data_IF_170529766207
#
_entry.id   IF_170529766207
#
_cell.length_a   1.000
_cell.length_b   1.000
_cell.length_c   1.000
_cell.angle_alpha   90.00
_cell.angle_beta   90.00
_cell.angle_gamma   90.00
#
_symmetry.space_group_name_H-M   'P 1'
#
loop_
_entity.id
_entity.type
_entity.pdbx_description
1 polymer ?
#
# COMPACT_ATOMS: atom_id res chain seq x y z
N UNK A 1 3.31 5.85 -18.44
CA UNK A 1 3.51 5.51 -16.52
C UNK A 1 2.42 4.08 -16.52
N UNK A 2 2.65 3.03 -15.59
CA UNK A 2 2.24 1.84 -15.67
C UNK A 2 0.97 1.61 -14.38
N UNK A 3 -0.27 1.52 -13.70
CA UNK A 3 -0.59 1.49 -13.06
C UNK A 3 -0.37 -0.19 -12.76
N UNK A 4 -0.37 -0.64 -12.04
CA UNK A 4 0.05 -2.17 -12.11
C UNK A 4 -0.62 -2.91 -10.48
N UNK A 5 -1.19 -3.57 -10.46
CA UNK A 5 -1.22 -4.23 -8.87
C UNK A 5 -0.41 -4.92 -8.48
N UNK A 6 0.07 -4.77 -7.71
CA UNK A 6 1.44 -5.39 -6.77
C UNK A 6 2.00 -6.54 -5.67
N UNK A 7 2.60 -6.87 -5.91
CA UNK A 7 2.71 -7.76 -4.42
C UNK A 7 4.22 -7.89 -4.42
N UNK A 8 5.08 -8.39 -3.26
CA UNK A 8 6.49 -7.95 -2.92
C UNK A 8 7.61 -8.52 -3.74
N UNK A 9 8.75 -8.34 -3.61
CA UNK A 9 9.99 -9.15 -4.12
C UNK A 9 10.01 -10.58 -4.36
N UNK A 10 10.93 -11.41 -5.04
CA UNK A 10 10.83 -12.26 -4.94
C UNK A 10 11.50 -13.24 -3.97
N UNK A 11 10.72 -13.99 -3.22
CA UNK A 11 11.30 -14.60 -2.36
C UNK A 11 11.62 -15.82 -3.46
N UNK A 12 12.28 -16.28 -3.33
CA UNK A 12 12.93 -17.52 -4.59
C UNK A 12 11.73 -18.84 -4.39
N UNK A 13 11.36 -19.02 -5.70
CA UNK A 13 10.06 -19.75 -6.39
C UNK A 13 8.59 -19.40 -6.20
N UNK A 14 8.78 -18.34 -6.00
CA UNK A 14 7.36 -17.61 -6.25
C UNK A 14 7.30 -16.50 -6.68
N UNK A 15 6.12 -16.04 -7.99
CA UNK A 15 5.42 -15.34 -8.84
C UNK A 15 5.51 -14.40 -8.23
N UNK A 16 5.96 -13.38 -8.39
CA UNK A 16 5.34 -11.42 -8.65
C UNK A 16 5.24 -10.62 -9.40
N UNK A 17 4.27 -9.91 -8.82
CA UNK A 17 3.84 -8.89 -10.01
C UNK A 17 5.19 -8.40 -10.52
N UNK A 18 5.91 -7.74 -9.91
CA UNK A 18 7.25 -7.18 -10.49
C UNK A 18 7.72 -8.28 -11.68
N UNK A 19 8.21 -9.52 -11.18
CA UNK A 19 8.91 -10.33 -11.78
C UNK A 19 7.96 -10.90 -13.05
N UNK A 20 6.42 -11.12 -12.80
CA UNK A 20 5.39 -11.27 -13.80
C UNK A 20 5.35 -10.18 -15.04
N UNK A 21 5.73 -8.83 -14.90
CA UNK A 21 5.44 -8.07 -15.10
C UNK A 21 7.20 -7.80 -16.15
N UNK A 22 8.14 -7.99 -15.48
CA UNK A 22 9.28 -8.18 -15.91
C UNK A 22 9.68 -8.97 -17.60
N UNK A 23 9.22 -10.51 -17.03
CA UNK A 23 9.33 -11.35 -18.10
C UNK A 23 7.95 -10.99 -19.07
N UNK A 24 7.42 -10.87 -18.86
CA UNK A 24 6.33 -9.67 -20.01
C UNK A 24 6.66 -9.29 -20.56
N UNK A 25 7.09 -8.14 -20.08
CA UNK A 25 8.27 -7.18 -21.33
C UNK A 25 9.14 -7.37 -21.86
N UNK A 26 9.68 -8.35 -21.21
CA UNK A 26 11.39 -9.62 -22.34
C UNK A 26 10.27 -10.14 -23.68
N UNK A 27 9.36 -10.73 -23.41
CA UNK A 27 8.53 -11.37 -24.55
C UNK A 27 8.21 -10.60 -25.21
N UNK A 28 7.56 -9.36 -24.88
CA UNK A 28 6.73 -8.31 -25.80
C UNK A 28 7.64 -7.67 -27.11
N UNK A 29 9.41 -7.38 -25.79
CA UNK A 29 10.06 -6.34 -26.69
C UNK A 29 11.45 -6.72 -27.08
N UNK A 30 12.15 -7.72 -26.75
CA UNK A 30 12.81 -8.78 -26.44
C UNK A 30 13.72 -8.30 -25.27
N UNK A 31 13.70 -7.43 -24.12
CA UNK A 31 14.51 -6.77 -23.64
C UNK A 31 14.26 -6.69 -22.40
N UNK A 32 15.00 -7.19 -21.77
CA UNK A 32 14.81 -7.61 -20.09
C UNK A 32 15.20 -6.30 -19.32
N UNK A 33 14.31 -5.67 -18.52
CA UNK A 33 13.76 -4.53 -17.47
C UNK A 33 13.53 -5.26 -16.23
N UNK A 34 14.12 -4.39 -15.27
CA UNK A 34 13.23 -4.22 -13.76
C UNK A 34 12.63 -3.12 -13.21
N UNK A 35 11.42 -3.33 -13.49
CA UNK A 35 10.49 -2.30 -12.97
C UNK A 35 10.38 -1.57 -11.59
N UNK A 36 10.09 -1.05 -11.56
CA UNK A 36 10.68 0.17 -10.08
C UNK A 36 8.96 0.25 -9.91
N UNK A 37 9.19 -0.43 -8.67
CA UNK A 37 7.54 0.17 -7.90
C UNK A 37 7.63 0.72 -7.52
N UNK A 38 6.41 2.38 -7.14
CA UNK A 38 6.53 2.80 -6.48
C UNK A 38 6.71 2.77 -4.50
N UNK A 39 6.10 1.96 -4.36
CA UNK A 39 6.34 0.88 -3.26
C UNK A 39 6.14 -0.50 -3.01
N UNK A 40 6.45 -1.39 -2.12
CA UNK A 40 6.41 -2.41 -2.20
C UNK A 40 4.59 -2.99 -1.39
N UNK A 41 4.26 -3.80 -2.02
CA UNK A 41 3.33 -4.67 -1.24
C UNK A 41 3.62 -5.86 -0.70
N UNK A 42 3.13 -5.97 0.53
CA UNK A 42 2.88 -6.97 0.88
C UNK A 42 2.20 -8.43 0.18
N UNK A 43 2.61 -9.96 0.37
CA UNK A 43 1.91 -10.62 -0.42
C UNK A 43 -0.09 -10.69 0.05
N UNK A 44 -0.93 -10.61 -0.51
CA UNK A 44 -2.18 -10.35 -0.36
C UNK A 44 -2.94 -8.91 -0.21
N UNK A 45 -1.83 -7.95 -0.37
CA UNK A 45 -2.32 -6.49 -0.54
C UNK A 45 -2.62 -6.34 -2.14
N UNK A 46 -3.90 -5.29 -2.27
CA UNK A 46 -4.18 -5.27 -3.32
C UNK A 46 -3.77 -3.31 -3.83
N UNK A 47 -3.81 -3.18 -5.06
CA UNK A 47 -3.21 -1.83 -5.54
C UNK A 47 -4.44 -1.83 -6.76
N UNK A 48 -4.85 -0.74 -7.29
CA UNK A 48 -5.72 0.08 -7.72
C UNK A 48 -5.00 0.86 -8.75
N UNK A 49 -3.87 1.53 -8.16
CA UNK A 49 -2.96 2.60 -8.90
C UNK A 49 -1.63 2.88 -8.19
N UNK A 50 -1.13 1.50 -8.65
CA UNK A 50 0.22 0.97 -8.20
C UNK A 50 1.07 1.97 -9.56
N UNK A 51 2.27 2.39 -9.35
CA UNK A 51 2.80 2.89 -10.36
C UNK A 51 4.23 2.47 -10.51
N UNK A 52 4.57 1.95 -11.76
CA UNK A 52 6.32 1.13 -11.96
C UNK A 52 6.70 2.03 -12.98
N UNK A 53 7.91 2.39 -12.94
CA UNK A 53 8.77 3.20 -14.18
C UNK A 53 10.03 2.20 -13.96
N UNK A 54 10.57 2.24 -15.12
CA UNK A 54 12.02 1.64 -15.90
C UNK A 54 12.25 2.06 -17.07
N UNK A 55 13.75 1.63 -17.86
CA UNK A 55 13.99 1.98 -18.99
C UNK A 55 13.94 1.08 -20.22
N UNK A 56 13.25 1.81 -21.13
CA UNK A 56 13.52 0.62 -22.20
C UNK A 56 13.67 1.01 -23.63
N UNK A 57 14.26 0.81 -24.34
CA UNK A 57 15.04 1.03 -26.05
C UNK A 57 14.26 0.88 -26.95
N UNK A 58 13.78 -0.14 -26.54
CA UNK A 58 12.92 -0.68 -27.87
C UNK A 58 11.88 0.40 -28.18
N UNK A 59 11.77 0.48 -29.91
CA UNK A 59 11.07 1.80 -30.41
C UNK A 59 9.37 1.18 -30.67
N UNK A 60 8.99 1.05 -29.09
CA UNK A 60 7.24 0.91 -29.25
C UNK A 60 6.71 2.11 -28.74
N UNK A 61 5.22 2.48 -29.48
CA UNK A 61 4.67 3.04 -29.15
C UNK A 61 3.81 3.21 -27.63
N UNK A 62 4.00 4.09 -26.41
CA UNK A 62 3.30 3.41 -25.32
C UNK A 62 1.51 3.20 -25.67
N UNK A 63 1.06 3.42 -26.11
CA UNK A 63 -0.53 2.96 -26.86
C UNK A 63 -0.48 1.33 -26.98
N UNK A 64 0.75 1.18 -28.02
CA UNK A 64 0.94 -0.15 -28.34
C UNK A 64 1.17 -0.85 -27.58
N UNK A 65 2.52 -0.33 -26.65
CA UNK A 65 3.15 -1.58 -25.43
C UNK A 65 1.49 -1.69 -24.09
N UNK A 66 1.29 -0.53 -23.55
CA UNK A 66 -0.16 -0.81 -23.24
C UNK A 66 -1.50 -1.61 -23.53
N UNK A 67 -1.23 -1.92 -24.60
CA UNK A 67 -2.50 -3.36 -25.40
C UNK A 67 -1.61 -4.06 -25.34
N UNK A 68 -0.35 -4.38 -25.83
CA UNK A 68 0.70 -5.51 -26.08
C UNK A 68 0.55 -6.47 -24.82
N UNK A 69 1.04 -5.33 -23.38
CA UNK A 69 0.84 -6.07 -21.61
C UNK A 69 -0.68 -6.56 -21.61
N UNK A 70 -1.71 -5.58 -22.09
CA UNK A 70 -2.37 -6.29 -21.03
C UNK A 70 -3.09 -7.43 -21.95
N UNK A 71 -2.74 -7.79 -23.30
CA UNK A 71 -2.58 -9.06 -24.36
C UNK A 71 -2.20 -9.81 -23.23
N UNK A 72 -1.35 -9.83 -23.32
CA UNK A 72 0.25 -10.81 -21.90
C UNK A 72 0.02 -11.22 -20.82
N UNK A 73 -0.26 -10.18 -20.05
CA UNK A 73 0.14 -10.18 -18.49
C UNK A 73 -1.58 -11.35 -18.31
N UNK A 74 -1.59 -12.03 -17.12
CA UNK A 74 -2.53 -12.83 -16.82
C UNK A 74 -3.72 -11.71 -16.40
N UNK A 75 -5.20 -12.46 -16.34
CA UNK A 75 -6.21 -11.70 -15.35
C UNK A 75 -6.18 -11.11 -13.91
N UNK A 76 -5.34 -11.14 -13.36
CA UNK A 76 -4.97 -10.84 -12.56
C UNK A 76 -4.57 -9.36 -12.40
N UNK A 77 -3.51 -9.62 -12.86
CA UNK A 77 -2.69 -7.71 -13.53
C UNK A 77 -2.94 -6.91 -14.69
N UNK A 78 -3.92 -5.95 -14.83
CA UNK A 78 -4.02 -5.07 -15.48
C UNK A 78 -2.95 -3.69 -15.51
N UNK A 79 -2.82 -3.34 -16.68
CA UNK A 79 -2.02 -1.88 -17.09
C UNK A 79 -3.18 -0.83 -17.38
N UNK A 80 -3.57 -0.12 -16.45
CA UNK A 80 -4.21 1.31 -16.64
C UNK A 80 -3.84 1.88 -17.68
N UNK A 81 -2.44 2.24 -17.83
CA UNK A 81 -2.15 3.37 -18.46
C UNK A 81 -0.66 3.16 -18.49
N UNK A 82 0.22 3.83 -19.70
CA UNK A 82 1.34 3.58 -20.17
C UNK A 82 2.07 5.00 -20.65
N UNK A 83 2.70 6.06 -20.61
CA UNK A 83 3.18 7.13 -20.66
C UNK A 83 4.60 6.89 -20.73
N UNK A 84 5.35 7.69 -21.95
CA UNK A 84 6.66 8.13 -21.38
C UNK A 84 6.90 9.79 -20.66
N UNK A 85 7.63 9.38 -20.07
CA UNK A 85 8.38 10.57 -19.24
C UNK A 85 10.35 10.77 -19.06
N UNK A 86 10.39 11.65 -18.37
CA UNK A 86 11.54 11.60 -18.57
C UNK A 86 12.57 11.09 -18.18
N UNK A 87 14.04 10.79 -18.14
CA UNK A 87 14.72 9.65 -18.25
C UNK A 87 14.79 9.48 -16.47
N UNK A 88 14.34 10.64 -16.23
CA UNK A 88 15.27 10.60 -14.38
C UNK A 88 14.13 10.58 -13.47
N UNK A 89 12.96 10.31 -13.97
CA UNK A 89 12.04 10.02 -13.56
C UNK A 89 11.73 8.55 -12.39
N UNK A 90 11.89 8.77 -11.33
CA UNK A 90 11.87 7.06 -10.47
C UNK A 90 10.59 7.40 -9.90
N UNK A 91 9.69 6.13 -10.06
CA UNK A 91 8.25 5.82 -9.58
C UNK A 91 8.27 5.69 -8.11
N UNK A 92 9.19 5.67 -7.13
CA UNK A 92 9.71 5.50 -5.34
C UNK A 92 10.01 7.04 -5.20
N UNK A 93 10.82 7.36 -5.52
CA UNK A 93 11.83 8.60 -5.24
C UNK A 93 10.75 10.10 -5.40
N UNK A 94 10.08 10.17 -6.68
CA UNK A 94 9.07 11.22 -6.93
C UNK A 94 8.03 11.41 -6.92
N UNK A 95 7.69 10.16 -5.99
CA UNK A 95 5.95 10.20 -5.50
C UNK A 95 6.11 11.27 -4.13
N UNK A 96 5.04 12.13 -4.05
CA UNK A 96 4.80 13.20 -3.69
C UNK A 96 4.03 12.32 -2.20
N UNK A 97 2.95 12.16 -2.65
CA UNK A 97 1.74 11.28 -1.48
C UNK A 97 1.64 9.95 -2.21
N UNK A 98 0.98 8.78 -0.91
CA UNK A 98 0.04 7.63 -1.51
C UNK A 98 -1.03 7.56 -0.65
N UNK A 99 -2.00 6.88 -1.48
CA UNK A 99 -3.35 6.72 -0.61
C UNK A 99 -3.72 5.13 -0.76
N UNK A 100 -3.96 4.87 0.45
CA UNK A 100 -4.78 3.73 1.06
C UNK A 100 -5.88 3.77 1.45
N UNK A 101 -6.75 2.48 0.64
CA UNK A 101 -7.94 2.24 1.91
C UNK A 101 -7.48 1.01 2.42
N UNK A 102 -8.31 0.41 3.63
CA UNK A 102 -8.39 -0.46 3.99
C UNK A 102 -9.80 -0.92 4.36
N UNK A 103 -10.30 -1.79 4.18
CA UNK A 103 -12.37 -2.59 3.68
C UNK A 103 -12.35 -4.00 4.43
N UNK A 104 -13.43 -3.41 5.54
CA UNK A 104 -13.66 -4.40 6.65
C UNK A 104 -15.29 -4.21 6.04
N UNK A 105 -15.34 -5.86 6.08
CA UNK A 105 -16.80 -5.95 6.15
C UNK A 105 -17.37 -6.45 7.29
N UNK A 106 -18.16 -6.19 7.62
CA UNK A 106 -19.32 -6.06 8.92
C UNK A 106 -20.51 -7.05 8.68
N UNK A 107 -20.76 -7.37 7.78
CA UNK A 107 -22.17 -8.41 7.91
C UNK A 107 -21.87 -9.49 8.33
N UNK A 108 -23.11 -10.20 8.63
CA UNK A 108 -23.22 -12.04 8.99
C UNK A 108 -22.36 -12.90 8.24
N UNK A 109 -22.47 -12.61 6.95
CA UNK A 109 -22.11 -13.60 6.23
C UNK A 109 -21.64 -12.76 5.04
N UNK A 110 -19.98 -12.96 4.49
CA UNK A 110 -19.13 -12.60 3.89
C UNK A 110 -19.16 -13.21 2.45
N UNK A 111 -19.57 -12.30 1.66
CA UNK A 111 -20.06 -12.86 -0.19
C UNK A 111 -18.37 -13.82 -0.21
N UNK A 112 -18.58 -14.75 -0.92
CA UNK A 112 -17.03 -15.22 -1.45
C UNK A 112 -16.50 -14.67 -2.57
N UNK A 113 -17.08 -13.77 -3.27
CA UNK A 113 -16.49 -12.91 -4.64
C UNK A 113 -15.76 -11.96 -3.39
N UNK A 114 -16.34 -11.58 -2.53
CA UNK A 114 -15.54 -10.34 -1.48
C UNK A 114 -14.71 -10.96 -0.75
N UNK A 115 -14.80 -11.67 -0.19
CA UNK A 115 -13.72 -12.34 1.16
C UNK A 115 -11.90 -12.00 0.67
N UNK A 116 -12.10 -11.94 -0.81
CA UNK A 116 -11.08 -11.73 -1.04
C UNK A 116 -10.39 -10.07 -0.76
N UNK A 117 -11.52 -9.37 -0.76
CA UNK A 117 -11.30 -8.02 -0.86
C UNK A 117 -11.46 -7.27 0.50
N UNK A 118 -11.68 -8.03 1.55
CA UNK A 118 -12.29 -7.31 3.11
C UNK A 118 -11.67 -8.05 4.13
N UNK A 119 -11.51 -7.11 4.95
CA UNK A 119 -11.54 -8.37 6.36
C UNK A 119 -12.89 -8.40 6.88
N UNK A 120 -13.15 -9.47 7.08
CA UNK A 120 -14.44 -10.06 7.53
C UNK A 120 -15.13 -9.92 8.95
N UNK A 121 -15.45 -9.02 9.50
CA UNK A 121 -15.58 -9.02 10.95
C UNK A 121 -17.04 -8.80 11.13
N UNK A 122 -17.30 -9.84 12.34
CA UNK A 122 -18.94 -9.80 13.34
C UNK A 122 -18.95 -9.47 14.52
N UNK A 123 -18.10 -8.94 14.75
CA UNK A 123 -17.78 -8.42 16.46
C UNK A 123 -18.56 -6.85 16.30
N UNK A 124 -18.79 -6.43 17.43
CA UNK A 124 -19.37 -5.14 17.45
C UNK A 124 -17.98 -4.04 17.48
N UNK A 125 -17.95 -3.29 17.10
CA UNK A 125 -16.98 -1.95 16.79
C UNK A 125 -17.66 -0.73 17.35
N UNK A 126 -17.06 -0.04 18.02
CA UNK A 126 -17.10 0.94 18.28
C UNK A 126 -16.38 2.41 17.29
N UNK A 127 -17.34 2.94 16.32
CA UNK A 127 -16.70 3.36 15.08
C UNK A 127 -16.31 4.68 15.42
N UNK A 128 -16.94 5.47 16.37
CA UNK A 128 -16.83 6.75 16.97
C UNK A 128 -15.01 7.13 17.61
N UNK A 129 -15.15 5.66 18.35
CA UNK A 129 -13.79 5.96 19.15
C UNK A 129 -12.72 5.60 18.00
N UNK A 130 -12.85 4.48 16.90
CA UNK A 130 -12.20 4.73 15.99
C UNK A 130 -12.13 6.26 14.56
N UNK A 131 -12.79 6.18 14.93
CA UNK A 131 -12.98 8.25 14.04
C UNK A 131 -12.02 9.03 15.33
N UNK A 132 -12.07 8.92 15.97
CA UNK A 132 -11.19 9.80 16.99
C UNK A 132 -9.79 9.57 17.27
N UNK A 133 -9.70 8.31 17.28
CA UNK A 133 -8.12 7.16 17.43
C UNK A 133 -7.48 7.87 15.72
N UNK A 134 -8.22 7.75 14.99
CA UNK A 134 -7.47 8.07 13.46
C UNK A 134 -7.21 9.60 13.57
N UNK A 135 -8.00 10.45 13.77
CA UNK A 135 -7.20 11.69 13.96
C UNK A 135 -6.30 11.87 14.62
N UNK A 136 -5.50 11.22 15.34
CA UNK A 136 -4.60 11.36 16.44
C UNK A 136 -3.36 11.07 15.62
N UNK A 137 -3.13 10.56 14.37
CA UNK A 137 -1.88 10.21 13.71
C UNK A 137 -2.05 11.10 12.25
N UNK A 138 -2.53 11.93 12.47
CA UNK A 138 -2.82 13.16 11.18
C UNK A 138 -1.43 13.88 12.01
N UNK A 139 -0.78 14.54 10.81
CA UNK A 139 0.84 15.36 11.07
C UNK A 139 1.86 14.54 10.84
N UNK A 140 2.77 15.61 11.49
CA UNK A 140 3.96 14.93 10.97
C UNK A 140 4.75 13.97 12.51
N UNK A 141 4.95 12.73 12.51
CA UNK A 141 4.89 11.81 13.64
C UNK A 141 6.23 10.99 13.49
N UNK A 142 6.67 10.03 14.32
CA UNK A 142 7.73 8.96 14.49
C UNK A 142 6.45 7.85 14.07
N UNK A 143 6.72 6.94 13.10
CA UNK A 143 5.57 6.19 13.21
C UNK A 143 6.44 5.08 13.22
N UNK A 144 7.39 4.72 14.11
CA UNK A 144 8.32 3.01 14.52
C UNK A 144 7.15 2.40 15.48
N UNK A 145 6.58 2.59 16.21
CA UNK A 145 5.42 1.87 16.69
C UNK A 145 4.25 1.12 15.46
N UNK A 146 4.60 1.68 14.69
CA UNK A 146 3.24 1.35 13.56
C UNK A 146 4.55 0.60 12.22
N UNK A 147 5.81 0.43 12.39
CA UNK A 147 6.63 -0.18 11.58
C UNK A 147 6.70 -1.68 11.91
N UNK A 148 6.95 -2.41 10.76
CA UNK A 148 7.23 -3.80 10.66
C UNK A 148 8.15 -4.36 11.78
N UNK A 149 8.19 -5.49 12.42
CA UNK A 149 9.46 -5.52 13.65
C UNK A 149 10.59 -6.68 12.91
N UNK A 150 10.44 -6.37 11.36
CA UNK A 150 11.51 -6.62 10.44
C UNK A 150 13.31 -6.67 10.75
N UNK A 151 14.05 -7.66 10.67
CA UNK A 151 14.92 -8.04 10.89
C UNK A 151 15.89 -6.83 9.82
N UNK A 152 15.26 -6.67 8.97
CA UNK A 152 15.73 -5.83 7.32
C UNK A 152 15.60 -4.49 7.73
N UNK A 153 14.60 -4.24 8.58
CA UNK A 153 14.42 -2.49 9.49
C UNK A 153 16.04 -2.48 10.13
N UNK A 154 15.47 -3.28 11.03
CA UNK A 154 17.10 -2.98 12.02
C UNK A 154 18.43 -3.23 11.41
N UNK A 155 18.04 -3.91 10.60
CA UNK A 155 20.08 -4.08 9.11
C UNK A 155 20.02 -3.05 8.61
N UNK A 156 19.07 -2.32 7.89
CA UNK A 156 19.03 -1.43 7.16
C UNK A 156 19.50 -0.53 8.22
N UNK A 157 18.71 -0.51 9.26
CA UNK A 157 19.18 1.27 10.30
C UNK A 157 20.49 0.84 10.71
N UNK A 158 21.10 -0.13 11.05
CA UNK A 158 22.43 -0.30 11.30
C UNK A 158 23.32 -0.53 10.10
N UNK A 159 23.02 -0.37 9.11
CA UNK A 159 24.09 -0.25 7.60
C UNK A 159 23.94 1.26 7.17
N UNK A 160 23.37 2.33 8.20
CA UNK A 160 23.60 3.27 7.62
C UNK A 160 22.56 3.95 6.62
N UNK A 161 21.45 2.99 6.15
CA UNK A 161 21.03 3.32 4.88
C UNK A 161 19.50 3.93 5.67
N UNK A 162 19.67 5.74 5.81
CA UNK A 162 18.61 6.94 6.47
C UNK A 162 17.51 6.50 6.02
N UNK A 163 16.82 5.52 6.69
CA UNK A 163 15.28 5.44 6.59
C UNK A 163 14.53 5.88 7.64
N UNK A 164 14.20 6.91 7.35
CA UNK A 164 13.47 7.86 8.07
C UNK A 164 12.40 7.49 8.70
N UNK A 165 11.73 6.68 10.15
CA UNK A 165 10.50 6.32 10.43
C UNK A 165 9.99 7.82 10.69
N UNK A 166 9.97 9.06 10.35
CA UNK A 166 9.31 10.09 10.77
C UNK A 166 8.04 10.13 9.10
N UNK A 167 7.20 10.04 8.81
CA UNK A 167 6.10 10.10 8.11
C UNK A 167 5.27 11.25 8.29
N UNK A 168 4.93 12.28 7.15
CA UNK A 168 3.50 12.84 7.45
C UNK A 168 2.23 12.17 7.03
N UNK A 169 1.35 11.71 7.68
CA UNK A 169 0.24 11.74 7.20
C UNK A 169 -0.88 13.16 7.45
N UNK A 170 -1.45 13.25 5.86
CA UNK A 170 -1.90 14.22 5.44
C UNK A 170 -3.70 14.21 6.02
N UNK A 171 -4.19 13.14 5.67
CA UNK A 171 -5.60 12.68 6.31
C UNK A 171 -6.00 11.34 6.59
N UNK A 172 -6.19 10.91 7.56
CA UNK A 172 -6.68 9.31 8.35
C UNK A 172 -8.46 9.59 8.53
N UNK A 173 -9.14 8.90 8.40
CA UNK A 173 -10.49 8.81 8.22
C UNK A 173 -10.85 7.30 8.19
N UNK A 174 -12.26 7.11 9.45
CA UNK A 174 -13.06 6.14 8.65
C UNK A 174 -14.48 6.32 8.46
N UNK A 175 -15.12 5.71 7.05
CA UNK A 175 -15.97 6.01 6.55
C UNK A 175 -16.80 4.40 6.56
N UNK A 176 -18.18 5.03 6.69
CA UNK A 176 -19.29 4.09 5.86
C UNK A 176 -19.17 3.97 4.39
N UNK A 177 -18.69 2.41 3.53
CA UNK A 177 -18.77 2.41 2.60
C UNK A 177 -20.10 1.62 2.36
N UNK A 178 -20.19 1.26 1.09
CA UNK A 178 -21.74 0.43 0.02
C UNK A 178 -22.06 -1.08 1.22
N UNK A 179 -23.39 -1.02 2.13
CA UNK A 179 -23.54 -2.15 2.14
C UNK A 179 -23.06 -2.14 3.74
N UNK A 180 -22.27 -3.34 4.30
CA UNK A 180 -21.60 -3.73 5.41
C UNK A 180 -19.98 -3.43 5.61
N UNK A 181 -19.69 -2.56 4.58
CA UNK A 181 -18.54 -2.15 4.73
C UNK A 181 -18.66 -0.62 5.67
N UNK A 182 -16.72 -1.04 6.34
CA UNK A 182 -16.17 0.23 6.52
C UNK A 182 -15.31 0.16 6.56
N UNK A 183 -14.35 1.86 5.47
CA UNK A 183 -13.42 1.93 4.95
C UNK A 183 -12.85 2.62 6.04
N UNK A 184 -11.83 2.55 6.13
CA UNK A 184 -10.08 3.31 6.49
C UNK A 184 -9.49 3.92 5.17
N UNK A 185 -9.49 5.31 5.25
CA UNK A 185 -8.52 5.64 4.14
C UNK A 185 -7.33 6.67 4.98
N UNK A 186 -6.48 6.46 4.33
CA UNK A 186 -5.44 7.28 4.61
C UNK A 186 -4.36 7.80 3.59
N UNK A 187 -4.29 8.91 3.86
CA UNK A 187 -3.02 9.72 2.34
C UNK A 187 -1.92 10.24 3.28
N UNK A 188 -0.49 10.06 3.07
CA UNK A 188 0.79 10.58 3.62
C UNK A 188 1.46 10.29 2.63
N UNK A 189 3.24 11.57 3.03
CA UNK A 189 4.01 11.53 2.32
C UNK A 189 4.77 10.46 1.65
N UNK A 190 4.68 8.94 2.90
CA UNK A 190 5.12 7.36 2.52
C UNK A 190 4.38 7.24 3.82
N UNK A 191 5.18 5.09 3.39
CA UNK A 191 4.39 4.65 4.62
C UNK A 191 5.54 3.28 4.58
N UNK A 192 5.95 3.42 6.41
CA UNK A 192 6.83 2.28 6.52
C UNK A 192 6.31 0.93 6.47
N UNK A 193 6.75 0.05 6.47
CA UNK A 193 6.34 -1.82 5.91
C UNK A 193 5.59 -2.10 6.93
N UNK A 194 4.50 -2.38 7.06
CA UNK A 194 2.75 -2.89 7.33
C UNK A 194 2.66 -1.71 8.24
N UNK A 195 2.84 -0.49 7.86
CA UNK A 195 2.21 0.84 8.91
C UNK A 195 0.79 1.25 8.77
N UNK A 196 0.17 0.94 7.26
CA UNK A 196 -1.06 0.88 7.59
C UNK A 196 -1.95 -0.12 7.88
N UNK A 197 -1.25 -1.34 8.36
CA UNK A 197 -2.03 -2.54 8.58
C UNK A 197 -2.20 -2.36 10.22
N UNK A 198 -0.64 -1.97 10.59
CA UNK A 198 -0.93 -2.07 11.93
C UNK A 198 -1.54 -0.79 12.93
N UNK A 199 -1.75 0.15 12.10
CA UNK A 199 -2.78 1.58 12.35
C UNK A 199 -4.20 0.99 12.23
N UNK A 200 -4.20 -0.17 11.57
CA UNK A 200 -5.68 -0.52 11.17
C UNK A 200 -5.77 -1.81 12.40
N UNK A 201 -5.12 -2.21 12.88
CA UNK A 201 -5.22 -3.58 14.01
C UNK A 201 -5.19 -2.26 14.81
N UNK A 202 -4.77 -1.45 15.35
CA UNK A 202 -4.37 -0.77 16.73
C UNK A 202 -6.24 -0.14 16.87
N UNK A 203 -6.15 0.48 15.67
CA UNK A 203 -8.12 1.15 15.69
C UNK A 203 -8.98 0.01 16.17
N UNK A 204 -8.55 -1.31 15.51
CA UNK A 204 -9.49 -2.03 15.80
C UNK A 204 -9.59 -2.77 17.28
N UNK A 205 -8.63 -2.75 18.15
CA UNK A 205 -8.37 -2.73 19.65
C UNK A 205 -9.23 -1.74 20.18
N UNK A 206 -8.96 -0.69 19.35
CA UNK A 206 -10.18 0.74 20.11
C UNK A 206 -11.22 0.25 20.11
N UNK A 207 -11.96 0.23 18.52
CA UNK A 207 -13.11 -0.08 18.53
C UNK A 207 -13.95 -1.40 19.23
N UNK A 208 -12.89 -1.84 19.82
CA UNK A 208 -13.33 -3.37 20.45
C UNK A 208 -13.24 -2.68 22.15
N UNK A 209 -12.79 -1.67 22.27
CA UNK A 209 -12.58 -1.04 23.87
C UNK A 209 -11.59 -1.62 24.71
N UNK A 210 -10.26 -2.04 23.93
CA UNK A 210 -9.44 -3.21 24.47
C UNK A 210 -8.28 -1.95 25.05
N UNK A 211 -8.03 -0.65 23.79
CA UNK A 211 -7.64 1.14 23.95
C UNK A 211 -8.37 1.59 23.52
N UNK A 212 -8.35 2.66 24.99
CA UNK A 212 -8.82 3.74 24.78
C UNK A 212 -8.39 4.83 23.33
N UNK A 213 -9.58 5.62 22.74
CA UNK A 213 -8.78 5.89 21.76
C UNK A 213 -7.79 7.45 22.01
N UNK A 214 -7.22 7.73 23.18
CA UNK A 214 -6.30 8.36 23.85
C UNK A 214 -5.32 7.92 24.04
N UNK A 215 -5.01 7.35 24.21
CA UNK A 215 -3.74 6.21 24.29
C UNK A 215 -3.01 5.88 23.02
N UNK A 216 -3.63 6.36 21.62
CA UNK A 216 -2.84 6.07 20.78
C UNK A 216 -1.62 6.99 20.40
N UNK A 217 -2.02 8.43 21.08
CA UNK A 217 -0.51 9.64 21.15
C UNK A 217 0.28 8.65 21.70
N UNK A 218 0.26 8.47 23.00
CA UNK A 218 1.15 7.27 23.81
C UNK A 218 1.92 6.54 22.52
N UNK A 219 1.28 5.84 21.81
CA UNK A 219 1.89 4.58 21.12
C UNK A 219 2.33 5.05 20.41
N UNK A 220 1.70 6.29 19.73
CA UNK A 220 2.96 7.07 18.59
C UNK A 220 4.33 7.51 19.61
N UNK A 221 4.58 8.07 21.05
CA UNK A 221 5.34 8.36 21.36
C UNK A 221 6.50 7.57 22.09
N UNK A 222 6.23 6.15 21.92
CA UNK A 222 6.77 5.05 22.73
C UNK A 222 7.75 4.63 21.76
N UNK A 223 7.51 4.25 20.81
CA UNK A 223 8.50 4.09 19.59
C UNK A 223 8.88 2.81 19.41
N UNK A 224 7.57 2.13 19.72
CA UNK A 224 7.77 0.66 20.13
C UNK A 224 6.59 -0.22 19.94
N UNK A 225 6.63 -1.46 18.86
CA UNK A 225 6.01 -2.28 17.70
C UNK A 225 5.31 -3.22 19.14
N UNK A 226 5.63 -3.76 19.78
CA UNK A 226 5.21 -3.74 20.75
C UNK A 226 3.49 -2.92 21.65
N UNK A 227 3.70 -1.49 21.55
CA UNK A 227 3.18 -0.66 22.25
C UNK A 227 1.32 -0.83 21.23
N UNK A 228 1.47 -1.05 19.83
CA UNK A 228 0.29 -1.01 18.89
C UNK A 228 0.13 -2.70 18.89
N UNK A 229 -1.41 -2.15 18.18
CA UNK A 229 -2.03 -3.38 18.09
C UNK A 229 -1.63 -4.55 17.18
N UNK A 230 -2.50 -5.69 17.04
CA UNK A 230 -2.14 -6.60 16.25
C UNK A 230 -2.09 -5.99 15.22
N UNK A 231 -0.97 -6.70 13.87
CA UNK A 231 -1.23 -6.21 12.07
C UNK A 231 -2.76 -7.01 11.28
N UNK A 232 -3.41 -6.04 10.72
CA UNK A 232 -4.39 -6.50 10.22
C UNK A 232 -4.32 -7.63 8.99
N UNK A 233 -4.86 -7.80 8.79
CA UNK A 233 -4.80 -9.17 7.62
C UNK A 233 -4.53 -8.28 6.32
N UNK A 234 -3.61 -8.81 5.64
CA UNK A 234 -2.94 -8.17 4.08
C UNK A 234 -4.71 -7.88 3.44
N UNK A 235 -5.48 -8.82 3.07
CA UNK A 235 -6.52 -9.01 1.79
C UNK A 235 -7.24 -7.85 2.20
N UNK A 236 -7.31 -6.83 3.13
CA UNK A 236 -8.52 -5.87 3.21
C UNK A 236 -7.64 -4.44 2.38
N UNK A 237 -6.49 -4.46 2.35
CA UNK A 237 -5.09 -3.18 1.83
C UNK A 237 -5.24 -3.00 0.69
N UNK A 238 -5.53 -2.24 0.51
CA UNK A 238 -5.58 -1.30 -1.03
C UNK A 238 -4.66 -0.25 -1.16
N UNK A 239 -3.80 -0.02 -2.12
CA UNK A 239 -2.91 0.89 -2.28
C UNK A 239 -4.11 1.67 -3.51
N UNK A 240 -4.44 2.85 -3.54
CA UNK A 240 -5.84 3.79 -4.57
C UNK A 240 -4.98 4.61 -5.33
N UNK A 241 -4.11 5.42 -5.31
CA UNK A 241 -3.30 6.02 -5.98
C UNK A 241 -1.73 6.19 -5.51
N UNK A 242 -0.67 6.79 -5.98
CA UNK A 242 0.35 7.50 -5.63
C UNK A 242 -0.10 8.94 -6.54
N UNK A 243 0.41 9.99 -5.74
CA UNK A 243 0.79 11.15 -6.79
C UNK A 243 1.91 11.47 -6.80
N UNK A 244 2.11 12.52 -7.75
CA UNK A 244 3.62 13.15 -8.23
C UNK A 244 3.78 14.41 -8.15
N UNK A 245 2.51 14.98 -7.95
CA UNK A 245 2.66 16.20 -8.27
C UNK A 245 2.19 16.56 -9.66
N UNK A 246 1.55 18.20 -9.38
CA UNK A 246 1.29 18.86 -11.02
C UNK A 246 2.31 18.59 -12.03
N UNK A 247 2.32 18.18 -13.52
CA UNK A 247 3.49 18.42 -14.17
C UNK A 247 4.57 16.75 -14.56
N UNK A 248 4.14 16.09 -13.93
CA UNK A 248 5.11 15.18 -14.06
C UNK A 248 4.71 14.00 -14.96
N UNK A 249 3.54 13.59 -14.59
CA UNK A 249 2.63 12.49 -15.07
C UNK A 249 1.92 13.19 -17.13
N UNK A 250 1.92 14.39 -17.51
CA UNK A 250 1.03 15.05 -18.43
C UNK A 250 0.21 15.85 -18.11
#
# INVERSE_FOLDING_TARGET
MTGVQTCALPISGHPTIQGTLADTIERITGERVLPQGSGRTDAGVHALGQVASFLLTAPIPAANFHRALNRALPASIRVLEAVQVAPEFHARHDAVSKRYEYRIFRGEICPPWLARYVYALNWPLDVAAMREAATMVVGKHDFASFAASDLDLSQRLQAGEGISTVKTVFSSSWESGDGDLLVYRVQGSGFLHHMVRNLVGTFLDVGRGHIAASEVKRILEARSRTAAGATAPARGLFLVSVDYGRGVLG
#
